data_IF_366626883747
#
_entry.id   IF_366626883747
#
_cell.length_a   1.000
_cell.length_b   1.000
_cell.length_c   1.000
_cell.angle_alpha   90.00
_cell.angle_beta   90.00
_cell.angle_gamma   90.00
#
_symmetry.space_group_name_H-M   'P 1'
#
loop_
_entity.id
_entity.type
_entity.pdbx_description
1 polymer ?
#
# COMPACT_ATOMS: atom_id res chain seq x y z
N UNK A 1 7.75 9.81 -1.89
CA UNK A 1 8.09 9.31 -0.95
C UNK A 1 9.30 8.54 -2.09
N UNK A 2 10.02 8.91 -2.93
CA UNK A 2 10.86 8.38 -3.46
C UNK A 2 12.35 7.75 -2.52
N UNK A 3 12.51 6.86 -2.97
CA UNK A 3 13.77 5.97 -1.77
C UNK A 3 13.43 5.23 -0.57
N UNK A 4 12.59 5.26 -0.33
CA UNK A 4 12.15 4.29 1.04
C UNK A 4 11.00 3.30 0.92
N UNK A 5 11.36 2.19 1.36
CA UNK A 5 9.97 1.33 1.76
C UNK A 5 9.77 0.98 3.44
N UNK A 6 8.74 1.06 3.45
CA UNK A 6 8.35 0.76 4.92
C UNK A 6 8.40 -1.17 5.22
N UNK A 7 8.72 -1.08 6.47
CA UNK A 7 8.74 -2.63 7.04
C UNK A 7 8.06 -2.61 7.60
N UNK A 8 6.84 -3.38 7.89
CA UNK A 8 5.70 -3.41 8.90
C UNK A 8 5.64 -4.63 9.28
N UNK A 9 6.11 -4.64 10.93
CA UNK A 9 5.11 -6.26 11.30
C UNK A 9 3.97 -6.01 12.09
N UNK A 10 2.92 -6.34 11.99
CA UNK A 10 1.62 -6.68 12.60
C UNK A 10 1.91 -7.31 14.14
N UNK A 11 1.10 -6.68 15.29
CA UNK A 11 1.45 -7.47 16.43
C UNK A 11 -0.09 -7.55 16.63
N UNK A 12 -0.81 -6.92 16.48
CA UNK A 12 -2.12 -7.39 17.13
C UNK A 12 -2.93 -8.73 16.19
N UNK A 13 -4.09 -9.26 16.75
CA UNK A 13 -4.49 -10.01 16.49
C UNK A 13 -4.79 -10.21 15.13
N UNK A 14 -5.63 -11.16 14.66
CA UNK A 14 -5.80 -10.85 13.22
C UNK A 14 -7.36 -10.20 13.40
N UNK A 15 -7.92 -9.37 12.81
CA UNK A 15 -9.51 -8.23 12.73
C UNK A 15 -9.90 -8.89 11.52
N UNK A 16 -9.56 -9.37 10.80
CA UNK A 16 -10.33 -9.67 9.41
C UNK A 16 -10.39 -9.04 8.18
N UNK A 17 -9.02 -8.42 8.59
CA UNK A 17 -9.05 -7.34 7.74
C UNK A 17 -7.05 -7.81 6.83
N UNK A 18 -7.80 -7.31 5.55
CA UNK A 18 -6.68 -7.39 4.48
C UNK A 18 -5.45 -6.28 4.11
N UNK A 19 -4.32 -6.57 3.80
CA UNK A 19 -3.87 -4.71 3.29
C UNK A 19 -3.65 -5.23 1.77
N UNK A 20 -4.56 -4.59 0.82
CA UNK A 20 -4.90 -4.65 -0.88
C UNK A 20 -3.55 -3.80 -1.31
N UNK A 21 -2.97 -4.69 -2.27
CA UNK A 21 -2.56 -3.61 -3.36
C UNK A 21 -2.98 -4.02 -4.68
N UNK A 22 -4.08 -3.19 -5.22
CA UNK A 22 -4.90 -3.33 -6.27
C UNK A 22 -4.35 -3.53 -7.45
N UNK A 23 -2.87 -2.59 -8.00
CA UNK A 23 -2.34 -2.87 -8.78
C UNK A 23 -1.36 -3.79 -9.06
N UNK A 24 -0.85 -4.60 -8.11
CA UNK A 24 0.00 -5.53 -8.02
C UNK A 24 -1.08 -7.06 -7.98
N UNK A 25 -2.12 -6.68 -7.45
CA UNK A 25 -3.47 -8.11 -7.56
C UNK A 25 -2.90 -8.63 -6.24
N UNK A 26 -2.41 -7.81 -5.07
CA UNK A 26 -1.97 -8.97 -4.21
C UNK A 26 -2.47 -8.46 -2.85
N UNK A 27 -3.25 -9.33 -1.71
CA UNK A 27 -4.10 -9.60 -0.51
C UNK A 27 -3.09 -10.11 0.66
N UNK A 28 -2.57 -8.93 1.74
CA UNK A 28 -1.66 -10.11 2.48
C UNK A 28 -2.82 -9.72 3.89
N UNK A 29 -3.13 -10.76 4.63
CA UNK A 29 -3.65 -10.58 5.68
C UNK A 29 -2.87 -9.89 7.12
N UNK A 30 -3.80 -9.18 7.88
CA UNK A 30 -2.69 -8.21 8.79
C UNK A 30 -3.05 -9.14 10.13
N UNK A 31 -2.31 -9.79 10.43
CA UNK A 31 -2.49 -10.72 11.30
C UNK A 31 -1.13 -10.87 12.07
N UNK A 32 -1.28 -11.20 13.54
CA UNK A 32 0.30 -11.21 14.20
C UNK A 32 1.71 -11.94 13.88
N UNK A 33 2.42 -11.64 13.80
CA UNK A 33 3.73 -11.96 13.03
C UNK A 33 3.78 -11.78 11.48
N UNK A 34 3.19 -11.30 11.13
CA UNK A 34 3.02 -11.14 9.44
C UNK A 34 3.97 -9.55 9.54
N UNK A 35 5.34 -10.10 8.23
CA UNK A 35 6.19 -8.92 8.16
C UNK A 35 5.41 -8.48 6.21
N UNK A 36 5.38 -7.28 6.12
CA UNK A 36 5.25 -6.89 5.03
C UNK A 36 6.09 -5.38 4.88
N UNK A 37 6.90 -5.46 3.74
CA UNK A 37 7.92 -4.62 3.23
C UNK A 37 7.50 -4.28 2.05
N UNK A 38 6.99 -2.51 1.51
CA UNK A 38 6.56 -2.22 0.33
C UNK A 38 6.91 -0.43 0.11
N UNK A 39 6.63 -0.03 -0.87
CA UNK A 39 6.87 0.93 -1.32
C UNK A 39 5.33 1.14 -1.09
N UNK A 40 5.37 2.75 -0.15
CA UNK A 40 4.23 3.58 0.38
C UNK A 40 3.78 4.15 -0.69
N UNK A 41 4.42 4.45 -2.03
CA UNK A 41 4.39 5.44 -3.34
C UNK A 41 3.38 4.23 -3.86
N UNK A 42 3.42 3.49 -3.91
CA UNK A 42 2.14 2.11 -4.15
C UNK A 42 0.82 2.34 -4.12
N UNK A 43 -0.33 2.13 -4.86
CA UNK A 43 -1.69 2.15 -4.12
C UNK A 43 -2.07 0.85 -3.34
N UNK A 44 -2.47 0.88 -1.93
CA UNK A 44 -2.71 0.40 -1.04
C UNK A 44 -3.88 0.63 -0.10
N UNK A 45 -4.73 -0.35 0.60
CA UNK A 45 -5.53 0.01 1.14
C UNK A 45 -5.78 -1.17 2.42
N UNK A 46 -6.06 -1.06 3.59
CA UNK A 46 -6.81 -1.73 4.06
C UNK A 46 -8.31 -1.75 4.25
N UNK A 47 -8.78 -3.32 3.87
CA UNK A 47 -9.85 -3.74 3.10
C UNK A 47 -10.40 -5.24 3.94
N UNK A 48 -11.76 -5.12 4.27
CA UNK A 48 -12.43 -6.49 4.64
C UNK A 48 -12.16 -7.69 4.21
N UNK A 49 -11.45 -8.22 4.43
CA UNK A 49 -11.56 -9.96 3.99
C UNK A 49 -12.35 -10.50 3.48
N UNK A 50 -12.19 -11.01 1.98
CA UNK A 50 -13.33 -11.55 1.50
C UNK A 50 -13.98 -10.22 0.29
N UNK A 51 -13.75 -8.98 0.85
CA UNK A 51 -14.73 -7.90 -0.20
C UNK A 51 -13.97 -7.89 -1.40
N UNK A 52 -14.28 -6.91 -2.06
CA UNK A 52 -14.12 -6.71 -3.51
C UNK A 52 -13.11 -5.68 -3.52
N UNK A 53 -13.17 -4.53 -2.47
CA UNK A 53 -12.46 -3.21 -2.21
C UNK A 53 -12.89 -2.91 -1.25
N UNK A 54 -12.03 -1.63 -0.98
CA UNK A 54 -12.18 -0.67 0.09
C UNK A 54 -13.39 -0.12 0.23
N UNK A 55 -14.29 -0.52 1.34
CA UNK A 55 -15.50 -0.03 2.00
C UNK A 55 -15.29 0.60 3.08
N UNK A 56 -15.59 2.04 3.27
CA UNK A 56 -16.12 2.26 4.53
C UNK A 56 -16.95 1.96 5.39
N UNK A 57 -17.89 1.43 5.14
CA UNK A 57 -19.16 0.54 5.72
C UNK A 57 -18.47 -0.43 6.90
N UNK A 58 -17.43 -1.05 6.46
CA UNK A 58 -16.21 -1.70 6.98
C UNK A 58 -15.67 -1.70 8.13
N UNK A 59 -15.38 -0.10 8.48
CA UNK A 59 -14.85 0.41 9.54
C UNK A 59 -15.88 1.09 10.30
N UNK A 60 -17.27 0.35 10.58
CA UNK A 60 -18.33 1.22 10.86
C UNK A 60 -18.00 1.33 13.10
N UNK A 61 -18.28 2.79 13.33
CA UNK A 61 -18.68 2.59 14.39
C UNK A 61 -18.90 1.36 15.36
N UNK A 62 -17.75 0.69 16.54
CA UNK A 62 -18.47 -0.19 16.94
C UNK A 62 -17.49 -1.60 16.73
N UNK A 63 -17.04 -1.82 15.64
CA UNK A 63 -16.39 -2.86 15.13
C UNK A 63 -14.77 -2.66 15.22
N UNK A 64 -13.77 -3.05 16.18
CA UNK A 64 -12.67 -2.91 16.27
C UNK A 64 -11.67 -3.73 15.11
N UNK A 65 -11.34 -2.44 14.64
CA UNK A 65 -10.55 -3.14 12.93
C UNK A 65 -9.35 -2.08 13.67
N UNK A 66 -9.01 -2.05 14.71
CA UNK A 66 -7.18 -1.48 14.99
C UNK A 66 -6.16 -2.58 14.97
N UNK A 67 -5.14 -2.16 13.87
CA UNK A 67 -4.30 -2.86 14.08
C UNK A 67 -2.79 -2.36 14.55
N UNK A 68 -2.12 -2.69 15.41
CA UNK A 68 -0.60 -2.40 15.86
C UNK A 68 0.17 -2.74 14.95
N UNK A 69 1.03 -2.11 14.67
CA UNK A 69 2.10 -2.58 14.27
C UNK A 69 3.75 -1.30 14.27
N UNK A 70 4.74 -2.24 14.51
CA UNK A 70 5.97 -1.52 14.29
C UNK A 70 6.76 -1.34 13.15
N UNK A 71 7.02 0.07 12.54
CA UNK A 71 7.05 0.11 10.87
C UNK A 71 8.57 1.05 11.00
N UNK A 72 9.39 0.29 10.31
CA UNK A 72 10.98 1.11 9.96
C UNK A 72 10.93 1.45 8.22
N UNK A 73 11.75 2.48 8.78
CA UNK A 73 11.88 2.96 7.05
C UNK A 73 13.21 2.46 6.61
N UNK A 74 13.07 1.15 5.68
CA UNK A 74 14.60 1.19 4.73
C UNK A 74 14.59 2.10 3.77
N UNK A 75 16.09 2.32 3.74
CA UNK A 75 16.53 3.21 2.44
C UNK A 75 16.94 2.55 1.37
N UNK A 76 15.71 2.40 0.32
CA UNK A 76 16.00 1.01 -1.37
C UNK A 76 17.29 1.43 -1.58
N UNK A 77 17.83 3.01 -1.59
CA UNK A 77 18.82 3.16 -2.82
C UNK A 77 19.73 3.04 -2.04
N UNK A 78 19.97 2.41 -0.77
CA UNK A 78 21.48 1.25 -0.02
C UNK A 78 21.40 0.12 -0.78
N UNK A 79 22.63 -0.11 -1.18
CA UNK A 79 22.99 -0.90 -1.82
C UNK A 79 23.13 -2.25 -0.87
N UNK A 80 23.25 -2.13 0.03
CA UNK A 80 23.09 -3.62 1.10
C UNK A 80 21.86 -3.75 1.06
N UNK A 81 20.94 -2.50 1.16
CA UNK A 81 19.55 -2.85 1.33
C UNK A 81 18.92 -3.99 0.20
N UNK A 82 18.78 -2.97 -1.40
CA UNK A 82 18.54 -3.65 -2.19
C UNK A 82 18.94 -4.91 -2.56
N UNK A 83 20.57 -5.07 -2.28
CA UNK A 83 21.11 -6.50 -2.17
C UNK A 83 20.49 -7.49 -1.09
N UNK A 84 20.38 -7.33 0.28
CA UNK A 84 19.81 -8.41 0.89
C UNK A 84 18.35 -8.29 0.84
N UNK A 85 17.20 -7.13 -0.21
CA UNK A 85 15.81 -7.61 -0.23
C UNK A 85 16.05 -8.17 -1.96
N UNK A 86 16.82 -8.13 -2.50
CA UNK A 86 16.72 -8.57 -4.41
C UNK A 86 15.94 -7.52 -4.83
N UNK A 87 15.53 -6.26 -4.16
CA UNK A 87 15.04 -5.01 -5.01
C UNK A 87 15.70 -5.10 -6.36
N UNK A 88 14.70 -4.73 -7.33
CA UNK A 88 14.98 -4.15 -8.50
C UNK A 88 13.89 -2.67 -8.39
N UNK A 89 15.32 -2.01 -8.48
CA UNK A 89 14.04 -0.46 -8.96
C UNK A 89 14.16 -0.24 -10.30
N UNK A 90 12.85 -0.63 -10.42
CA UNK A 90 12.66 -0.17 -12.19
C UNK A 90 11.51 1.13 -11.84
N UNK A 91 12.66 2.11 -12.37
CA UNK A 91 11.64 3.40 -12.20
C UNK A 91 11.40 4.04 -13.66
N UNK A 92 9.82 3.56 -13.99
CA UNK A 92 9.56 4.08 -15.33
C UNK A 92 9.66 5.89 -15.43
N UNK A 93 10.93 6.55 -16.39
CA UNK A 93 10.71 7.61 -15.89
C UNK A 93 9.16 8.64 -15.93
N UNK A 94 8.80 8.06 -16.75
CA UNK A 94 7.16 8.82 -17.42
C UNK A 94 6.34 8.40 -15.87
N UNK A 95 6.80 7.58 -15.18
CA UNK A 95 5.49 7.06 -13.71
C UNK A 95 6.52 8.52 -12.78
N UNK A 96 7.72 8.88 -13.02
CA UNK A 96 8.54 9.48 -11.84
C UNK A 96 8.58 11.14 -12.15
N UNK A 97 8.13 11.29 -13.67
CA UNK A 97 7.59 12.36 -13.82
C UNK A 97 5.87 13.22 -13.46
N UNK A 98 5.11 11.53 -13.18
CA UNK A 98 3.96 12.06 -13.06
C UNK A 98 3.86 12.31 -11.22
N UNK A 99 4.46 11.63 -10.57
CA UNK A 99 4.98 11.56 -9.19
C UNK A 99 5.32 13.00 -8.76
N UNK A 100 6.12 13.26 -9.19
CA UNK A 100 6.60 14.96 -8.82
C UNK A 100 5.69 15.71 -9.16
N UNK A 101 4.75 15.62 -10.51
CA UNK A 101 3.65 17.07 -10.06
C UNK A 101 2.39 16.85 -9.18
N UNK A 102 2.64 15.27 -8.03
CA UNK A 102 1.55 15.13 -7.16
C UNK A 102 0.43 14.07 -7.58
N UNK A 103 0.06 13.51 -8.69
CA UNK A 103 -0.69 13.18 -9.74
C UNK A 103 -0.70 11.77 -9.26
N UNK A 104 -1.90 11.11 -9.18
CA UNK A 104 -2.06 9.90 -8.82
C UNK A 104 -2.36 8.83 -10.27
N UNK A 105 -1.50 7.78 -10.56
CA UNK A 105 -1.08 7.06 -11.93
C UNK A 105 -1.67 5.60 -11.26
N UNK A 106 -3.03 5.05 -12.28
CA UNK A 106 -3.63 4.22 -12.26
C UNK A 106 -2.71 3.39 -13.72
N UNK A 107 -2.09 2.05 -14.48
CA UNK A 107 -1.36 1.40 -15.63
C UNK A 107 -1.44 2.31 -16.25
N UNK A 108 -0.42 3.76 -15.83
CA UNK A 108 0.31 4.36 -16.24
C UNK A 108 -0.56 5.80 -16.80
N UNK A 109 -2.19 5.72 -16.76
CA UNK A 109 -2.70 6.48 -16.83
C UNK A 109 -2.95 7.73 -15.49
N UNK A 110 -2.93 8.86 -15.85
CA UNK A 110 -3.22 9.76 -14.43
C UNK A 110 -4.68 9.30 -14.03
N UNK A 111 -4.75 9.30 -12.47
CA UNK A 111 -6.23 9.11 -11.86
C UNK A 111 -6.56 9.92 -10.41
N UNK A 112 -7.80 9.53 -10.08
CA UNK A 112 -7.77 10.40 -9.56
C UNK A 112 -8.76 8.79 -8.15
N UNK A 113 -8.68 9.50 -6.55
CA UNK A 113 -9.25 9.06 -5.70
C UNK A 113 -10.60 9.72 -4.94
N UNK A 114 -11.57 8.94 -4.92
CA UNK A 114 -12.89 9.34 -4.50
C UNK A 114 -12.68 9.60 -2.77
N UNK A 115 -12.37 10.50 -2.17
CA UNK A 115 -11.97 10.77 -1.25
C UNK A 115 -12.76 10.20 -0.32
N UNK A 116 -14.36 9.95 -0.48
CA UNK A 116 -15.36 9.28 0.60
C UNK A 116 -15.41 7.83 0.24
N UNK A 117 -14.60 7.39 -0.70
CA UNK A 117 -15.10 5.76 -1.06
C UNK A 117 -13.81 5.10 -1.16
N UNK A 118 -12.72 5.97 -1.34
CA UNK A 118 -11.64 5.41 -2.00
C UNK A 118 -11.29 4.50 -3.21
N UNK A 119 -12.71 4.66 -4.34
CA UNK A 119 -12.56 4.32 -5.47
C UNK A 119 -11.89 5.35 -6.33
N UNK A 120 -10.74 4.48 -7.49
CA UNK A 120 -10.53 5.30 -8.43
C UNK A 120 -11.15 5.17 -9.42
N UNK A 121 -11.13 6.73 -10.34
CA UNK A 121 -11.45 7.08 -11.30
C UNK A 121 -10.32 7.56 -12.18
N UNK A 122 -10.01 7.06 -13.44
CA UNK A 122 -9.60 7.11 -14.59
C UNK A 122 -9.73 8.85 -14.59
N UNK A 123 -8.94 9.61 -15.32
CA UNK A 123 -8.89 11.00 -15.56
C UNK A 123 -9.18 10.80 -17.09
N UNK A 124 -10.27 11.31 -17.92
CA UNK A 124 -10.05 11.12 -19.22
C UNK A 124 -9.48 12.20 -19.88
#
# INVERSE_FOLDING_TARGET
YGGMAFCNLFLSDDKGMDLHFPVAGRRIPLSRGTVVIFDTGQPHAVIERGSSGFDAAAFAPGRDCSTVFLSWELPIEDAHVVHALGIRLDTDPAMAALLDEGRLCRHGAAATVCAASGRWSETD
#
